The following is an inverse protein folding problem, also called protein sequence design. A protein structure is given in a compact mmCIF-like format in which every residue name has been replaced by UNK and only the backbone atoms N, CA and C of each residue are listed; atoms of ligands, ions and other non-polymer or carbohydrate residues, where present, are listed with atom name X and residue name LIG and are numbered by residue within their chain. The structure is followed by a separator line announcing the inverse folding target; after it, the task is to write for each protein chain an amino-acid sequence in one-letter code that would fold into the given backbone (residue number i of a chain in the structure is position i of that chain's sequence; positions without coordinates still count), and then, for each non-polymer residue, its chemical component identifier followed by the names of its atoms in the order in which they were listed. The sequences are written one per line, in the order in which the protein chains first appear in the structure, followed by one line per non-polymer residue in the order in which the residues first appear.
data_IF_786035858189
#
_entry.id   IF_786035858189
#
_cell.length_a   1.000
_cell.length_b   1.000
_cell.length_c   1.000
_cell.angle_alpha   90.00
_cell.angle_beta   90.00
_cell.angle_gamma   90.00
#
_symmetry.space_group_name_H-M   'P 1'
#
loop_
_entity.id
_entity.type
_entity.pdbx_description
1 polymer ?
#
# COMPACT_ATOMS: atom_id res chain seq x y z
N UNK A 1 2.73 3.84 -21.68
CA UNK A 1 2.32 2.37 -21.83
C UNK A 1 2.09 2.27 -20.03
N UNK A 2 0.78 1.75 -19.37
CA UNK A 2 0.66 1.64 -18.43
C UNK A 2 1.84 0.33 -18.05
N UNK A 3 2.32 0.62 -15.98
CA UNK A 3 2.91 -0.32 -16.06
C UNK A 3 2.11 -1.59 -15.17
N UNK A 4 2.07 -2.58 -16.07
CA UNK A 4 1.45 -3.66 -15.14
C UNK A 4 1.46 -3.87 -13.89
N UNK A 5 0.81 -3.79 -13.26
CA UNK A 5 0.96 -3.50 -11.40
C UNK A 5 -0.42 -4.46 -10.98
N UNK A 6 0.74 -5.73 -10.85
CA UNK A 6 -0.16 -6.61 -10.52
C UNK A 6 0.05 -7.45 -9.13
N UNK A 7 0.68 -6.34 -8.67
CA UNK A 7 0.82 -7.05 -6.87
C UNK A 7 -0.37 -5.97 -6.03
N UNK A 8 -1.20 -4.61 -6.84
CA UNK A 8 -2.02 -4.15 -6.57
C UNK A 8 -3.19 -4.70 -5.90
N UNK A 9 -4.01 -4.48 -4.84
CA UNK A 9 -5.13 -5.00 -3.58
C UNK A 9 -5.53 -3.32 -3.17
N UNK A 10 -7.05 -3.76 -4.00
CA UNK A 10 -8.22 -2.86 -2.73
C UNK A 10 -9.03 -3.44 -1.77
N UNK A 11 -8.90 -2.53 -0.31
CA UNK A 11 -9.29 -3.40 0.27
C UNK A 11 -10.83 -2.42 0.37
N UNK A 12 -12.21 -3.60 0.21
CA UNK A 12 -13.60 -3.17 0.44
C UNK A 12 -14.42 -3.59 0.97
N UNK A 13 -15.18 -2.85 1.46
CA UNK A 13 -16.01 -3.75 2.43
C UNK A 13 -17.05 -4.88 1.83
N UNK A 14 -17.49 -5.57 2.46
CA UNK A 14 -18.00 -6.60 1.64
C UNK A 14 -18.91 -6.77 0.90
N UNK A 15 -20.13 -5.48 0.65
CA UNK A 15 -20.92 -5.02 -0.82
C UNK A 15 -20.46 -3.55 -1.33
N UNK A 16 -19.05 -3.40 -0.68
CA UNK A 16 -18.76 -2.15 -1.15
C UNK A 16 -17.96 -2.29 -2.44
N UNK A 17 -17.50 -1.38 -3.31
CA UNK A 17 -16.91 -1.24 -4.50
C UNK A 17 -15.70 -0.33 -4.63
N UNK A 18 -15.93 0.56 -4.37
CA UNK A 18 -14.79 1.67 -3.72
C UNK A 18 -13.90 1.13 -2.69
N UNK A 19 -12.69 1.08 -2.73
CA UNK A 19 -11.32 0.89 -1.92
C UNK A 19 -11.20 2.00 -0.75
N UNK A 20 -11.45 1.71 0.42
CA UNK A 20 -10.90 2.81 1.31
C UNK A 20 -9.52 2.66 1.61
N UNK A 21 -8.79 2.03 1.25
CA UNK A 21 -7.64 1.25 1.58
C UNK A 21 -6.62 0.87 0.32
N UNK A 22 -5.39 0.78 0.30
CA UNK A 22 -4.49 -0.18 -0.84
C UNK A 22 -3.78 -1.18 0.24
N UNK A 23 -3.52 -2.46 -0.64
CA UNK A 23 -2.81 -3.03 -0.14
C UNK A 23 -1.61 -4.01 -1.08
N UNK A 24 -0.63 -4.69 -0.49
CA UNK A 24 -0.24 -5.35 -1.65
C UNK A 24 -0.29 -6.98 -1.63
N UNK A 25 -0.45 -7.65 -2.57
CA UNK A 25 -0.26 -9.43 -2.99
C UNK A 25 1.17 -9.75 -2.26
N UNK A 26 1.36 -10.48 -1.67
CA UNK A 26 2.96 -10.84 -1.29
C UNK A 26 3.24 -12.25 -1.15
N UNK A 27 1.65 -13.29 -1.51
CA UNK A 27 1.74 -14.70 -1.79
C UNK A 27 0.65 -14.82 -2.32
N UNK A 28 0.56 -16.05 -2.68
CA UNK A 28 -1.12 -16.79 -3.24
C UNK A 28 -2.42 -16.35 -2.26
N UNK A 29 -1.96 -16.27 -1.00
CA UNK A 29 -3.43 -16.27 -0.01
C UNK A 29 -2.68 -15.27 1.12
N UNK A 30 -1.73 -14.30 1.08
CA UNK A 30 -1.14 -13.39 1.77
C UNK A 30 -1.03 -12.00 0.64
N UNK A 31 -2.09 -10.93 1.79
CA UNK A 31 -1.80 -9.50 1.25
C UNK A 31 -1.39 -8.75 2.67
N UNK A 32 -0.10 -7.60 2.27
CA UNK A 32 0.29 -6.95 3.15
C UNK A 32 -0.45 -5.49 2.92
N UNK A 33 -0.89 -4.82 4.10
CA UNK A 33 -1.82 -3.28 4.00
C UNK A 33 -0.74 -2.64 5.62
N UNK A 34 -1.55 -1.94 5.56
CA UNK A 34 -1.51 -1.17 7.21
C UNK A 34 -2.32 -1.43 8.09
N UNK A 35 -2.17 -1.35 8.94
CA UNK A 35 -2.53 -2.07 10.50
C UNK A 35 -3.91 -0.80 10.59
N UNK A 36 -3.30 0.84 10.61
CA UNK A 36 -4.58 1.51 10.76
C UNK A 36 -6.31 1.17 9.69
N UNK A 37 -6.02 0.68 8.59
CA UNK A 37 -6.78 0.31 7.52
C UNK A 37 -7.21 -0.39 8.26
N UNK A 38 -7.26 -1.56 8.84
CA UNK A 38 -7.49 -3.17 9.80
C UNK A 38 -8.31 -3.11 10.90
N UNK A 39 -7.65 -1.82 11.85
CA UNK A 39 -7.47 -2.31 13.38
C UNK A 39 -9.03 -2.09 13.77
N UNK A 40 -9.80 -2.52 14.70
CA UNK A 40 -10.84 -3.04 14.83
C UNK A 40 -12.07 -3.52 14.10
N UNK A 41 -11.69 -4.12 12.71
CA UNK A 41 -12.86 -4.62 12.05
C UNK A 41 -12.47 -6.66 11.98
N UNK A 42 -13.75 -6.61 11.80
CA UNK A 42 -13.54 -8.02 11.77
C UNK A 42 -13.27 -8.89 10.47
N UNK A 43 -12.57 -9.63 10.02
CA UNK A 43 -12.40 -10.20 8.67
C UNK A 43 -13.12 -10.45 8.11
N UNK A 44 -14.15 -11.23 8.28
CA UNK A 44 -15.33 -11.15 7.51
C UNK A 44 -16.45 -10.34 6.98
N UNK A 45 -15.63 -8.70 7.29
CA UNK A 45 -16.39 -7.55 6.59
C UNK A 45 -15.73 -6.88 5.73
N UNK A 46 -14.15 -7.41 5.48
CA UNK A 46 -13.46 -7.06 4.51
C UNK A 46 -13.53 -7.80 3.41
N UNK A 47 -13.11 -7.55 2.30
CA UNK A 47 -12.57 -7.92 1.14
C UNK A 47 -11.83 -7.62 0.10
N UNK A 48 -10.88 -8.26 -0.18
CA UNK A 48 -10.07 -7.54 -1.36
C UNK A 48 -10.19 -7.99 -2.58
N UNK A 49 -9.88 -6.71 -3.73
CA UNK A 49 -10.46 -6.62 -5.46
C UNK A 49 -8.42 -6.64 -5.36
N UNK A 50 -8.55 -7.87 -6.30
CA UNK A 50 -7.16 -7.99 -7.18
C UNK A 50 -7.65 -8.17 -9.00
N UNK A 51 -6.41 -8.00 -9.58
CA UNK A 51 -6.03 -7.46 -10.60
C UNK A 51 -7.27 -6.53 -11.47
N UNK A 52 -7.66 -5.23 -10.80
CA UNK A 52 -8.36 -4.59 -11.08
C UNK A 52 -7.38 -3.21 -11.50
N UNK A 53 -8.18 -2.47 -13.06
CA UNK A 53 -7.16 -1.11 -13.31
C UNK A 53 -8.24 -0.24 -12.97
N UNK A 54 -9.67 -0.59 -13.50
CA UNK A 54 -10.68 0.16 -13.72
C UNK A 54 -11.69 -0.05 -12.44
N UNK A 55 -11.93 0.32 -11.34
CA UNK A 55 -13.26 0.03 -10.48
C UNK A 55 -14.35 0.42 -10.57
N UNK A 56 -14.34 1.21 -11.74
CA UNK A 56 -16.01 1.45 -11.78
C UNK A 56 -16.60 0.01 -12.97
N UNK A 57 -15.50 -0.57 -13.60
CA UNK A 57 -16.24 -1.97 -14.17
C UNK A 57 -16.91 -2.70 -13.12
N UNK A 58 -17.83 -3.61 -14.04
CA UNK A 58 -19.17 -4.59 -13.38
C UNK A 58 -18.72 -5.67 -12.67
N UNK A 59 -17.61 -6.02 -13.08
CA UNK A 59 -16.94 -7.41 -12.62
C UNK A 59 -15.36 -7.36 -11.93
N UNK A 60 -15.57 -7.93 -10.96
CA UNK A 60 -14.62 -7.44 -9.77
C UNK A 60 -13.58 -8.99 -8.98
N UNK A 61 -12.60 -9.26 -9.28
CA UNK A 61 -11.79 -10.46 -8.81
C UNK A 61 -11.99 -9.66 -7.12
N UNK A 62 -13.00 -10.51 -6.38
CA UNK A 62 -13.18 -10.20 -4.88
C UNK A 62 -12.92 -11.54 -4.16
N UNK A 63 -12.17 -11.40 -3.35
CA UNK A 63 -11.24 -12.79 -2.31
C UNK A 63 -11.73 -12.18 -0.85
N UNK A 64 -12.31 -12.84 -0.29
CA UNK A 64 -12.99 -12.86 1.29
C UNK A 64 -11.51 -12.82 2.27
N UNK A 65 -11.27 -12.47 3.12
CA UNK A 65 -10.04 -12.09 4.35
C UNK A 65 -11.16 -13.20 5.23
N UNK A 66 -10.14 -14.01 5.55
CA UNK A 66 -10.24 -15.33 6.79
C UNK A 66 -9.55 -15.03 7.78
N UNK A 67 -8.56 -14.18 7.85
CA UNK A 67 -8.10 -13.53 8.91
C UNK A 67 -6.99 -12.30 8.93
N UNK A 68 -7.07 -11.05 9.75
CA UNK A 68 -6.47 -9.87 9.84
C UNK A 68 -5.01 -10.61 11.27
N UNK A 69 -4.14 -10.18 10.62
CA UNK A 69 -2.82 -10.21 11.76
C UNK A 69 -2.27 -8.54 11.83
N UNK A 70 -2.59 -7.93 12.58
CA UNK A 70 -2.30 -6.48 13.16
C UNK A 70 -0.23 -7.01 13.29
N UNK A 71 0.38 -6.10 13.44
CA UNK A 71 1.53 -5.84 14.04
C UNK A 71 1.45 -5.78 15.36
N UNK A 72 2.03 -6.94 16.37
CA UNK A 72 1.85 -7.16 17.78
C UNK A 72 1.83 -5.70 18.31
N UNK A 73 3.32 -5.13 17.96
CA UNK A 73 3.40 -3.61 18.53
C UNK A 73 3.03 -2.74 17.47
N UNK A 74 1.63 -2.40 17.04
CA UNK A 74 1.27 -1.46 16.22
C UNK A 74 0.79 -0.52 16.99
N UNK A 75 1.41 1.03 16.95
CA UNK A 75 1.02 2.40 17.62
C UNK A 75 0.39 2.58 16.76
N UNK A 76 -0.70 3.48 17.66
CA UNK A 76 -1.65 4.10 16.60
C UNK A 76 -1.54 5.45 17.10
N UNK A 77 -0.67 5.55 17.89
CA UNK A 77 -0.77 7.16 18.62
C UNK A 77 0.95 7.40 17.50
N UNK A 78 1.64 6.73 17.30
CA UNK A 78 2.63 7.30 17.14
C UNK A 78 3.01 6.78 15.59
N UNK A 79 1.75 6.02 15.07
CA UNK A 79 2.07 5.32 13.52
C UNK A 79 2.93 4.49 13.73
N UNK A 80 3.32 3.78 14.56
CA UNK A 80 4.47 2.59 14.15
C UNK A 80 4.25 1.07 13.78
N UNK A 81 4.98 0.39 13.78
CA UNK A 81 4.52 -0.73 12.73
C UNK A 81 3.07 -0.70 12.71
N UNK A 82 2.77 0.05 11.27
CA UNK A 82 1.83 0.44 11.03
C UNK A 82 1.46 -0.54 9.80
N UNK A 83 1.76 -1.94 9.50
CA UNK A 83 1.04 -2.81 8.83
C UNK A 83 0.38 -4.04 9.24
N UNK A 84 -0.26 -5.01 8.67
CA UNK A 84 -1.00 -6.11 9.31
C UNK A 84 -0.96 -7.17 7.96
N UNK A 85 -1.36 -8.27 7.91
CA UNK A 85 -1.17 -9.21 6.80
C UNK A 85 -2.74 -9.69 6.55
N UNK A 86 -3.11 -9.13 5.73
CA UNK A 86 -4.62 -10.47 5.80
C UNK A 86 -4.34 -11.37 4.98
N UNK A 87 -5.06 -12.85 5.32
CA UNK A 87 -4.83 -13.79 5.34
C UNK A 87 -6.07 -14.00 4.05
N UNK A 88 -5.92 -14.71 2.98
CA UNK A 88 -6.93 -14.89 2.11
C UNK A 88 -8.21 -16.06 2.61
N UNK A 89 -8.73 -16.11 2.34
CA UNK A 89 -9.66 -17.24 2.83
C UNK A 89 -9.85 -18.48 1.82
N UNK A 90 -9.10 -18.35 0.31
CA UNK A 90 -8.62 -19.25 -0.84
C UNK A 90 -7.38 -18.96 -1.56
N UNK A 91 -6.43 -19.31 -1.73
CA UNK A 91 -5.42 -19.07 -2.01
C UNK A 91 -6.16 -18.37 -3.79
N UNK A 92 -5.58 -17.91 -4.48
CA UNK A 92 -5.58 -16.69 -5.30
C UNK A 92 -4.31 -17.68 -6.61
N UNK A 93 -5.32 -18.04 -7.73
CA UNK A 93 -4.52 -18.02 -8.83
C UNK A 93 -3.35 -16.70 -9.25
N UNK A 94 -2.38 -17.41 -9.59
CA UNK A 94 -1.11 -15.98 -10.03
C UNK A 94 -1.95 -15.92 -11.75
N UNK A 95 -2.07 -14.78 -12.58
CA UNK A 95 -2.30 -14.68 -13.91
C UNK A 95 -1.39 -13.38 -14.61
N UNK A 96 -1.58 -13.32 -15.98
CA UNK A 96 -1.11 -11.87 -16.20
C UNK A 96 -1.83 -10.56 -15.79
N UNK A 97 -2.88 -10.51 -14.34
CA UNK A 97 -3.07 -9.53 -13.68
C UNK A 97 -2.82 -9.28 -12.31
N UNK A 98 -2.69 -10.72 -11.81
CA UNK A 98 -2.58 -11.28 -10.47
C UNK A 98 -1.19 -11.79 -10.38
N UNK A 99 0.03 -10.84 -9.70
CA UNK A 99 0.57 -11.70 -9.09
C UNK A 99 1.60 -10.76 -7.87
N UNK A 100 2.50 -11.49 -7.44
CA UNK A 100 2.79 -11.18 -5.69
C UNK A 100 4.31 -10.13 -5.98
N UNK A 101 4.51 -8.87 -5.65
CA UNK A 101 5.32 -8.25 -5.47
C UNK A 101 6.46 -9.20 -4.66
N UNK A 102 7.79 -8.86 -5.37
CA UNK A 102 8.90 -9.06 -4.56
C UNK A 102 9.47 -8.94 -3.04
N UNK A 103 9.30 -9.38 -2.36
CA UNK A 103 9.82 -8.78 -1.30
C UNK A 103 11.31 -8.84 -0.93
N UNK A 104 11.90 -7.40 -0.82
CA UNK A 104 13.52 -6.81 -0.12
C UNK A 104 14.63 -8.46 -0.26
N UNK A 105 15.37 -7.89 -0.80
CA UNK A 105 16.12 -9.12 -0.50
C UNK A 105 17.60 -8.77 0.96
N UNK A 106 17.51 -7.73 0.60
CA UNK A 106 18.62 -6.98 1.81
C UNK A 106 17.71 -5.74 2.75
N UNK A 107 17.43 -6.70 3.92
CA UNK A 107 16.35 -5.78 5.01
C UNK A 107 17.20 -4.67 5.82
N UNK A 108 18.49 -4.62 5.15
CA UNK A 108 18.82 -3.43 6.01
C UNK A 108 18.79 -2.37 4.94
N UNK A 109 18.98 -2.30 3.79
CA UNK A 109 19.00 -1.60 2.98
C UNK A 109 18.10 -0.59 3.09
N UNK A 110 18.40 1.19 3.11
CA UNK A 110 17.62 2.14 3.29
C UNK A 110 16.67 2.64 2.19
N UNK A 111 17.00 2.28 0.85
CA UNK A 111 16.72 2.76 -0.50
C UNK A 111 16.79 4.11 -0.73
N UNK A 112 17.31 4.97 0.41
CA UNK A 112 17.56 6.54 0.38
C UNK A 112 18.47 7.04 -1.32
N UNK A 113 17.43 8.23 -1.95
CA UNK A 113 17.96 8.43 -2.63
C UNK A 113 17.42 7.71 -4.41
N UNK A 114 16.57 6.51 -4.11
CA UNK A 114 15.94 5.88 -4.37
C UNK A 114 15.06 5.98 -5.00
N UNK A 115 14.73 6.32 -6.59
CA UNK A 115 13.25 6.86 -7.34
C UNK A 115 12.40 5.37 -7.00
N UNK A 116 10.76 5.21 -6.12
CA UNK A 116 10.11 4.73 -5.70
C UNK A 116 8.67 4.16 -6.43
N UNK A 117 8.39 3.78 -6.81
CA UNK A 117 6.62 4.03 -7.12
C UNK A 117 5.26 3.87 -6.26
N UNK A 118 4.51 5.04 -6.24
CA UNK A 118 3.46 4.49 -5.49
C UNK A 118 2.21 4.29 -6.00
N UNK A 119 1.33 3.29 -5.83
CA UNK A 119 0.13 3.03 -6.77
C UNK A 119 -0.81 3.00 -5.20
N UNK A 120 -2.03 3.56 -6.75
CA UNK A 120 -3.24 3.77 -5.98
C UNK A 120 -4.71 4.05 -6.22
N UNK A 121 -5.85 3.87 -6.08
CA UNK A 121 -6.74 4.64 -6.23
C UNK A 121 -7.47 5.70 -4.97
N UNK A 122 -6.59 6.01 -4.68
CA UNK A 122 -6.95 7.19 -3.85
C UNK A 122 -7.08 8.68 -4.22
N UNK A 123 -7.48 9.89 -3.55
CA UNK A 123 -7.98 10.94 -3.99
C UNK A 123 -6.54 12.04 -4.78
N UNK A 124 -6.88 12.14 -5.97
CA UNK A 124 -6.03 13.26 -6.45
C UNK A 124 -5.49 14.44 -6.31
N UNK A 125 -6.56 14.58 -4.90
CA UNK A 125 -5.98 15.84 -4.30
C UNK A 125 -6.57 16.08 -3.25
N UNK A 126 -6.08 16.92 -1.66
CA UNK A 126 -6.82 16.69 -1.01
C UNK A 126 -8.27 17.26 -0.88
N UNK A 127 -9.35 16.47 -0.50
CA UNK A 127 -10.66 16.41 -0.33
C UNK A 127 -11.43 16.32 -1.81
N UNK A 128 -10.54 15.89 -2.85
CA UNK A 128 -11.40 15.40 -3.85
C UNK A 128 -12.00 13.73 -4.13
N UNK A 129 -12.00 13.91 -5.33
CA UNK A 129 -13.13 12.75 -5.91
C UNK A 129 -11.79 11.17 -6.14
N UNK A 130 -12.21 9.97 -5.63
CA UNK A 130 -11.03 8.91 -6.16
C UNK A 130 -11.79 8.49 -7.65
N UNK A 131 -10.31 8.63 -8.24
CA UNK A 131 -10.76 7.83 -9.33
C UNK A 131 -11.21 6.81 -10.01
N UNK A 132 -11.71 6.21 -10.66
CA UNK A 132 -12.09 4.53 -11.18
C UNK A 132 -11.01 3.74 -11.59
N UNK A 133 -9.64 4.63 -12.62
CA UNK A 133 -8.62 4.01 -12.85
C UNK A 133 -7.31 4.13 -11.90
N UNK A 134 -6.42 3.15 -11.70
CA UNK A 134 -5.38 2.93 -10.77
C UNK A 134 -4.49 4.18 -11.53
N UNK A 135 -4.05 4.54 -11.05
CA UNK A 135 -2.87 5.52 -10.72
C UNK A 135 -1.66 4.97 -9.81
N UNK A 136 -0.13 5.53 -11.15
CA UNK A 136 0.64 5.58 -9.91
C UNK A 136 1.58 6.97 -10.22
N UNK A 137 2.38 7.10 -9.32
CA UNK A 137 3.55 8.30 -9.11
C UNK A 137 4.53 8.00 -8.60
N UNK A 138 5.46 8.31 -9.23
CA UNK A 138 7.16 7.79 -8.44
C UNK A 138 7.79 9.43 -7.23
N UNK A 139 8.09 9.19 -6.64
CA UNK A 139 9.05 9.79 -5.45
C UNK A 139 9.95 9.20 -4.89
N UNK A 140 10.83 9.99 -4.41
CA UNK A 140 12.45 9.72 -4.04
C UNK A 140 12.53 9.37 -2.58
N UNK A 141 12.81 8.17 -1.75
CA UNK A 141 13.28 7.95 -0.87
C UNK A 141 13.92 8.73 -0.05
N UNK A 142 14.19 9.28 0.95
CA UNK A 142 14.74 10.04 1.88
C UNK A 142 15.22 9.37 3.06
N UNK A 143 16.35 9.74 4.02
CA UNK A 143 16.65 9.38 4.67
C UNK A 143 15.66 9.77 5.89
N UNK A 144 15.73 8.63 7.03
CA UNK A 144 15.21 8.87 8.44
C UNK A 144 15.51 10.09 8.95
N UNK A 145 16.97 10.66 9.17
CA UNK A 145 17.69 11.32 9.25
C UNK A 145 16.75 13.01 8.87
N UNK A 146 16.54 13.01 7.66
CA UNK A 146 16.37 14.35 6.58
C UNK A 146 14.52 14.24 7.14
N UNK A 147 13.44 13.25 6.80
CA UNK A 147 12.31 13.08 7.70
C UNK A 147 12.20 13.54 8.93
N UNK A 148 12.88 13.21 9.77
CA UNK A 148 12.85 13.51 10.96
C UNK A 148 13.21 15.28 11.44
N UNK A 149 14.01 15.55 10.69
CA UNK A 149 13.74 16.69 11.10
C UNK A 149 12.61 17.88 10.59
N UNK A 150 12.12 17.38 9.80
CA UNK A 150 10.64 17.80 8.93
C UNK A 150 9.38 17.81 10.06
N UNK A 151 9.31 16.46 10.39
CA UNK A 151 8.45 15.66 10.98
C UNK A 151 8.57 15.48 12.31
N UNK A 152 9.70 15.41 12.74
CA UNK A 152 9.59 14.29 14.58
C UNK A 152 9.12 13.43 14.19
N UNK A 153 9.58 12.78 15.24
CA UNK A 153 9.28 10.93 15.95
C UNK A 153 8.85 10.05 14.48
N UNK A 154 9.96 10.21 13.48
CA UNK A 154 10.24 8.80 12.60
C UNK A 154 11.19 8.24 13.44
N UNK A 155 10.14 6.36 12.95
CA UNK A 155 11.41 5.60 13.91
C UNK A 155 12.17 4.85 12.58
N UNK A 156 12.87 3.87 13.07
CA UNK A 156 13.87 2.81 12.33
C UNK A 156 12.86 2.04 11.29
N UNK A 157 11.31 1.86 11.90
CA UNK A 157 10.46 1.03 11.49
C UNK A 157 9.63 1.84 9.80
N UNK A 158 9.81 2.81 10.13
CA UNK A 158 9.77 3.53 8.97
C UNK A 158 10.38 3.93 7.76
N UNK A 159 9.71 4.50 6.24
CA UNK A 159 10.66 4.52 5.10
C UNK A 159 10.12 6.32 5.28
N UNK A 160 10.58 7.09 4.47
CA UNK A 160 9.76 8.12 4.11
C UNK A 160 10.37 8.58 2.54
N UNK A 161 9.39 8.82 1.76
CA UNK A 161 9.44 8.79 0.01
C UNK A 161 8.69 10.49 0.08
N UNK A 162 9.11 11.52 -0.56
CA UNK A 162 8.54 12.24 -1.07
C UNK A 162 9.43 13.46 -2.01
N UNK A 163 8.27 14.27 -3.37
CA UNK A 163 8.67 15.07 -4.21
C UNK A 163 8.04 16.18 -3.79
N UNK A 164 8.18 17.37 -4.11
CA UNK A 164 7.91 18.28 -3.71
C UNK A 164 6.36 18.52 -5.31
N UNK A 165 5.52 18.60 -5.04
CA UNK A 165 4.14 18.79 -5.81
C UNK A 165 3.84 16.94 -6.03
N UNK A 166 4.41 16.44 -5.45
CA UNK A 166 3.82 15.00 -5.38
C UNK A 166 3.15 14.11 -4.43
N UNK A 167 2.37 13.92 -4.27
CA UNK A 167 1.10 13.33 -2.91
C UNK A 167 0.69 12.02 -2.90
N UNK A 168 0.69 11.19 -2.19
CA UNK A 168 -0.43 9.94 -1.86
C UNK A 168 -1.13 10.46 -1.01
N UNK A 169 -2.40 10.27 -1.64
CA UNK A 169 -3.83 10.66 -1.13
C UNK A 169 -5.00 10.13 0.12
N UNK A 170 -6.11 10.32 0.46
CA UNK A 170 -6.85 9.21 0.85
C UNK A 170 -7.57 8.61 0.32
N UNK A 171 -7.02 6.95 0.84
CA UNK A 171 -7.19 5.91 -0.26
C UNK A 171 -6.35 5.07 -0.37
N UNK A 172 -5.01 5.63 -0.95
CA UNK A 172 -3.93 4.65 -0.53
C UNK A 172 -2.66 4.37 0.53
N UNK A 173 -3.91 4.70 1.48
CA UNK A 173 -2.96 4.21 2.89
C UNK A 173 -3.04 2.53 2.55
N UNK A 174 -2.05 2.15 3.32
CA UNK A 174 -1.51 0.41 3.04
C UNK A 174 -1.35 -0.16 1.84
N UNK A 175 -1.58 0.74 0.42
CA UNK A 175 -0.96 0.75 -0.78
C UNK A 175 0.51 0.18 -0.83
N UNK A 176 0.98 -0.15 -2.05
CA UNK A 176 2.76 -0.33 -1.87
C UNK A 176 3.30 0.50 -2.29
N UNK A 177 4.76 1.08 -2.02
CA UNK A 177 5.91 1.40 -2.47
C UNK A 177 6.85 0.45 -2.50
N UNK A 178 7.32 0.92 -3.77
CA UNK A 178 7.91 -0.18 -4.25
C UNK A 178 8.58 0.44 -5.26
N UNK A 179 11.00 -0.13 -5.33
CA UNK A 179 11.38 0.21 -5.68
C UNK A 179 12.26 -0.74 -6.63
N UNK A 180 12.67 -0.51 -7.21
CA UNK A 180 13.44 -1.22 -8.05
C UNK A 180 14.56 -1.83 -7.30
N UNK A 181 14.87 -3.28 -7.04
CA UNK A 181 15.87 -3.88 -7.00
C UNK A 181 16.98 -5.20 -7.71
N UNK A 182 17.83 -5.00 -7.96
CA UNK A 182 18.35 -6.24 -8.83
C UNK A 182 17.30 -6.27 -9.88
N UNK A 183 17.20 -5.80 -10.62
CA UNK A 183 16.21 -5.91 -12.06
C UNK A 183 14.77 -6.07 -11.91
N UNK A 184 14.30 -6.32 -10.43
CA UNK A 184 13.18 -6.83 -10.04
C UNK A 184 12.25 -5.00 -9.16
N UNK A 185 10.97 -5.54 -8.82
CA UNK A 185 10.51 -4.47 -8.11
C UNK A 185 9.85 -5.17 -6.72
N UNK A 186 10.69 -4.81 -6.15
CA UNK A 186 10.90 -4.94 -4.31
C UNK A 186 9.77 -3.88 -3.46
N UNK A 187 9.14 -4.18 -2.55
CA UNK A 187 8.01 -4.15 -1.96
C UNK A 187 8.72 -3.41 -0.51
N UNK A 188 9.12 -2.46 -0.38
CA UNK A 188 10.05 -1.37 -0.06
C UNK A 188 9.52 -0.93 1.50
N UNK A 189 8.32 -0.61 1.30
CA UNK A 189 7.16 -0.35 2.65
C UNK A 189 5.50 -0.07 2.11
N UNK A 190 4.98 0.72 3.30
CA UNK A 190 2.89 0.18 3.21
C UNK A 190 2.97 1.76 3.54
N UNK A 191 2.05 2.60 2.63
CA UNK A 191 1.42 3.83 2.52
C UNK A 191 1.06 3.86 4.10
N UNK A 192 1.43 4.78 4.61
CA UNK A 192 0.48 5.90 5.43
C UNK A 192 0.34 6.87 5.36
N UNK A 193 -1.08 7.68 5.81
CA UNK A 193 -1.34 9.02 5.08
C UNK A 193 -0.74 9.98 5.47
N UNK A 194 0.08 10.12 6.33
CA UNK A 194 0.93 11.23 7.24
C UNK A 194 2.51 11.41 6.85
N UNK A 195 2.92 10.63 6.46
CA UNK A 195 4.34 10.56 6.07
C UNK A 195 4.68 11.80 4.48
N UNK A 196 3.46 11.47 3.68
CA UNK A 196 3.70 12.26 2.74
C UNK A 196 3.30 13.26 2.50
N UNK A 197 2.41 13.71 3.28
CA UNK A 197 1.36 15.17 3.56
C UNK A 197 2.13 16.00 3.95
N UNK A 198 3.86 16.11 4.43
CA UNK A 198 4.56 17.23 5.04
C UNK A 198 5.36 18.07 4.49
N UNK A 199 6.26 17.22 3.73
CA UNK A 199 7.12 18.21 2.30
C UNK A 199 6.68 18.87 1.32
N UNK A 200 6.09 20.26 2.25
CA UNK A 200 5.97 21.73 1.65
C UNK A 200 6.60 22.40 1.62
#
# INVERSE_FOLDING_TARGET
MHGNIFWQVGLVSRNGQVPWCGGTLISSSHVLTAAHCTAGSAASSIRVLLGEHNIADSVFNRVDVAEIINHPDYDSDATDNDYAILRLANPVTFTNEVSPACLPADLTATYAGVLATVTGWGTLSSGGSQPSTLHEVEVTVTTNAECNSAYGSITSNMVCAADSGKDSCQGDSGGPLIAPENGRHALVGTLTTILLNKFR
#
